data_IF_726717939797
#
_entry.id   IF_726717939797
#
_cell.length_a   1.000
_cell.length_b   1.000
_cell.length_c   1.000
_cell.angle_alpha   90.00
_cell.angle_beta   90.00
_cell.angle_gamma   90.00
#
_symmetry.space_group_name_H-M   'P 1'
#
loop_
_entity.id
_entity.type
_entity.pdbx_description
1 polymer ?
#
# COMPACT_ATOMS: atom_id res chain seq x y z
N UNK A 1 7.68 -25.04 -7.55
CA UNK A 1 6.90 -24.02 -8.31
C UNK A 1 7.28 -23.01 -8.24
N UNK A 2 7.40 -22.08 -7.51
CA UNK A 2 8.39 -20.41 -6.97
C UNK A 2 9.51 -20.46 -7.96
N UNK A 3 10.61 -21.16 -8.05
CA UNK A 3 11.38 -21.25 -8.81
C UNK A 3 11.53 -21.09 -10.49
N UNK A 4 10.38 -22.24 -10.68
CA UNK A 4 10.47 -22.57 -12.23
C UNK A 4 9.02 -21.40 -13.00
N UNK A 5 7.84 -20.40 -12.14
CA UNK A 5 7.80 -19.49 -12.43
C UNK A 5 8.60 -18.36 -12.53
N UNK A 6 9.69 -18.05 -11.58
CA UNK A 6 10.96 -17.37 -11.85
C UNK A 6 11.73 -17.17 -12.70
N UNK A 7 11.87 -18.49 -13.29
CA UNK A 7 12.65 -18.78 -14.18
C UNK A 7 12.28 -18.56 -15.69
N UNK A 8 10.94 -18.48 -15.64
CA UNK A 8 10.01 -18.44 -17.03
C UNK A 8 9.64 -17.23 -16.92
N UNK A 9 9.49 -16.19 -16.20
CA UNK A 9 8.88 -14.84 -16.29
C UNK A 9 10.18 -13.23 -15.74
N UNK A 10 11.30 -13.99 -14.73
CA UNK A 10 12.20 -13.17 -14.94
C UNK A 10 13.30 -13.25 -15.26
N UNK A 11 13.80 -12.38 -16.47
CA UNK A 11 15.08 -12.43 -17.21
C UNK A 11 16.18 -11.99 -16.42
N UNK A 12 17.33 -12.82 -15.98
CA UNK A 12 18.22 -12.73 -15.01
C UNK A 12 17.76 -13.24 -13.84
N UNK A 13 17.00 -14.17 -13.25
CA UNK A 13 16.08 -14.13 -12.28
C UNK A 13 17.51 -14.50 -10.69
N UNK A 14 18.36 -14.68 -11.22
CA UNK A 14 19.72 -14.74 -10.11
C UNK A 14 20.38 -13.52 -9.58
N UNK A 15 19.84 -12.51 -10.34
CA UNK A 15 20.43 -11.05 -9.98
C UNK A 15 20.01 -10.44 -9.24
N UNK A 16 19.27 -10.72 -8.04
CA UNK A 16 18.49 -10.62 -7.32
C UNK A 16 18.52 -8.60 -6.75
N UNK A 17 20.01 -8.38 -6.75
CA UNK A 17 20.23 -7.12 -6.52
C UNK A 17 20.33 -6.28 -7.15
N UNK A 18 19.39 -6.67 -8.71
CA UNK A 18 19.60 -5.82 -9.52
C UNK A 18 17.92 -4.85 -9.68
N UNK A 19 18.43 -3.80 -9.87
CA UNK A 19 16.97 -3.06 -9.23
C UNK A 19 15.71 -3.34 -10.32
N UNK A 20 16.32 -3.59 -11.86
CA UNK A 20 15.22 -3.91 -12.85
C UNK A 20 14.50 -5.46 -12.66
N UNK A 21 15.44 -6.46 -12.01
CA UNK A 21 14.76 -7.76 -11.72
C UNK A 21 14.22 -7.93 -10.40
N UNK A 22 14.33 -7.07 -9.63
CA UNK A 22 13.39 -6.78 -8.42
C UNK A 22 11.87 -6.05 -8.46
N UNK A 23 12.06 -5.37 -9.71
CA UNK A 23 10.90 -4.92 -10.50
C UNK A 23 9.99 -6.14 -10.70
N UNK A 24 10.96 -7.08 -11.99
CA UNK A 24 10.03 -7.60 -12.30
C UNK A 24 9.74 -8.86 -11.42
N UNK A 25 10.26 -9.31 -10.70
CA UNK A 25 9.90 -10.23 -9.41
C UNK A 25 8.85 -9.80 -9.03
N UNK A 26 8.45 -8.27 -8.50
CA UNK A 26 7.47 -7.32 -7.96
C UNK A 26 5.69 -7.48 -9.00
N UNK A 27 6.09 -6.87 -10.43
CA UNK A 27 5.01 -7.80 -11.39
C UNK A 27 4.55 -8.75 -11.64
N UNK A 28 5.84 -9.74 -11.24
CA UNK A 28 5.20 -11.62 -11.66
C UNK A 28 4.54 -11.50 -10.36
N UNK A 29 5.01 -11.17 -9.39
CA UNK A 29 3.81 -11.79 -8.06
C UNK A 29 2.67 -10.83 -8.15
N UNK A 30 2.42 -9.52 -8.66
CA UNK A 30 1.10 -8.96 -8.84
C UNK A 30 0.09 -9.45 -9.38
N UNK A 31 0.92 -9.83 -10.97
CA UNK A 31 -0.27 -10.80 -11.95
C UNK A 31 -0.27 -12.12 -11.87
N UNK A 32 0.24 -12.85 -10.94
CA UNK A 32 0.26 -14.03 -10.04
C UNK A 32 -1.14 -14.06 -8.92
N UNK A 33 -0.95 -12.73 -8.05
CA UNK A 33 -2.30 -12.54 -7.60
C UNK A 33 -3.25 -11.93 -7.89
N UNK A 34 -3.37 -11.01 -8.78
CA UNK A 34 -4.19 -10.81 -9.95
C UNK A 34 -5.46 -11.98 -10.36
N UNK A 35 -4.48 -12.77 -10.99
CA UNK A 35 -5.05 -14.20 -11.82
C UNK A 35 -6.01 -14.62 -10.89
N UNK A 36 -5.21 -15.41 -9.98
CA UNK A 36 -5.40 -16.05 -8.77
C UNK A 36 -6.94 -15.46 -8.09
N UNK A 37 -6.62 -14.25 -7.72
CA UNK A 37 -7.97 -13.28 -6.71
C UNK A 37 -9.13 -13.46 -7.33
N UNK A 38 -9.20 -13.07 -8.51
CA UNK A 38 -10.18 -13.02 -9.56
C UNK A 38 -10.41 -14.92 -10.23
N UNK A 39 -9.68 -15.93 -10.02
CA UNK A 39 -10.43 -16.59 -10.19
C UNK A 39 -10.88 -17.26 -9.05
N UNK A 40 -10.60 -17.16 -7.85
CA UNK A 40 -10.97 -17.55 -6.60
C UNK A 40 -12.18 -16.52 -6.85
N UNK A 41 -12.10 -15.40 -6.89
CA UNK A 41 -13.66 -14.46 -6.24
C UNK A 41 -14.83 -15.43 -7.50
N UNK A 42 -14.46 -15.73 -8.58
CA UNK A 42 -15.36 -15.98 -9.48
C UNK A 42 -15.81 -17.33 -9.09
N UNK A 43 -15.40 -18.55 -8.76
CA UNK A 43 -15.63 -19.83 -8.50
C UNK A 43 -16.46 -19.91 -7.06
N UNK A 44 -15.83 -18.88 -5.82
CA UNK A 44 -16.32 -18.17 -4.82
C UNK A 44 -18.08 -18.04 -4.60
N UNK A 45 -17.95 -16.88 -5.97
CA UNK A 45 -19.17 -16.05 -5.75
C UNK A 45 -20.14 -17.08 -6.82
N UNK A 46 -19.87 -17.94 -7.86
CA UNK A 46 -20.44 -18.91 -8.22
C UNK A 46 -21.50 -19.90 -7.34
N UNK A 47 -20.08 -20.64 -6.54
CA UNK A 47 -20.78 -21.27 -5.54
C UNK A 47 -21.37 -21.11 -4.52
N UNK A 48 -21.23 -19.60 -4.12
CA UNK A 48 -21.60 -18.92 -2.64
C UNK A 48 -23.47 -18.63 -3.01
N UNK A 49 -23.50 -17.89 -4.18
CA UNK A 49 -25.02 -17.83 -4.93
C UNK A 49 -25.52 -19.25 -5.31
N UNK A 50 -25.51 -20.14 -5.58
CA UNK A 50 -26.04 -21.51 -5.80
C UNK A 50 -26.23 -22.36 -4.38
N UNK A 51 -25.71 -22.20 -3.33
CA UNK A 51 -25.76 -22.30 -2.52
C UNK A 51 -26.63 -21.58 -1.40
N UNK A 52 -27.16 -20.26 -1.83
CA UNK A 52 -27.47 -19.51 -1.16
C UNK A 52 -27.03 -18.49 0.39
N UNK A 53 -25.28 -18.66 0.31
CA UNK A 53 -24.69 -17.85 1.26
C UNK A 53 -24.01 -16.88 1.40
N UNK A 54 -24.34 -15.92 1.69
CA UNK A 54 -24.42 -14.57 2.05
C UNK A 54 -22.67 -14.87 2.71
N UNK A 55 -22.13 -15.07 3.75
CA UNK A 55 -20.80 -15.46 4.04
C UNK A 55 -19.73 -16.23 2.83
N UNK A 56 -19.88 -16.84 2.06
CA UNK A 56 -19.34 -17.47 0.74
C UNK A 56 -19.12 -16.23 -0.31
N UNK A 57 -20.23 -15.64 -0.14
CA UNK A 57 -20.78 -14.25 -1.48
C UNK A 57 -19.24 -13.21 -0.85
N UNK A 58 -20.01 -13.17 0.47
CA UNK A 58 -19.05 -12.33 1.30
C UNK A 58 -17.00 -12.46 0.97
N UNK A 59 -16.90 -13.98 1.29
CA UNK A 59 -15.71 -13.94 0.96
C UNK A 59 -14.75 -14.00 -0.05
N UNK A 60 -16.16 -14.38 -1.08
CA UNK A 60 -15.76 -14.06 -3.33
C UNK A 60 -15.08 -12.19 -2.77
N UNK A 61 -15.95 -12.07 -2.39
CA UNK A 61 -15.87 -10.12 -2.75
C UNK A 61 -14.44 -9.78 -1.85
N UNK A 62 -14.26 -10.70 -0.65
CA UNK A 62 -13.07 -10.12 -0.38
C UNK A 62 -11.66 -10.48 -0.85
N UNK A 63 -11.61 -11.86 -1.96
CA UNK A 63 -11.14 -11.78 -3.41
C UNK A 63 -10.81 -10.79 -3.85
N UNK A 64 -12.10 -10.05 -4.19
CA UNK A 64 -12.17 -9.13 -5.36
C UNK A 64 -11.31 -7.81 -4.85
N UNK A 65 -11.57 -7.22 -3.39
CA UNK A 65 -10.95 -6.72 -2.89
C UNK A 65 -8.95 -6.62 -3.20
N UNK A 66 -8.54 -7.82 -2.84
CA UNK A 66 -7.15 -8.24 -3.10
C UNK A 66 -6.58 -8.14 -4.64
N UNK A 67 -7.50 -9.05 -5.35
CA UNK A 67 -7.23 -8.59 -6.14
C UNK A 67 -7.25 -6.86 -7.20
N UNK A 68 -8.16 -6.10 -6.95
CA UNK A 68 -7.92 -4.73 -6.77
C UNK A 68 -6.90 -4.34 -6.27
N UNK A 69 -6.39 -4.15 -5.49
CA UNK A 69 -5.16 -3.55 -4.40
C UNK A 69 -4.03 -4.02 -5.62
N UNK A 70 -3.89 -5.31 -5.70
CA UNK A 70 -2.92 -5.51 -6.63
C UNK A 70 -2.74 -4.91 -8.32
N UNK A 71 -4.28 -4.74 -8.80
CA UNK A 71 -4.38 -4.14 -10.21
C UNK A 71 -3.64 -2.35 -9.78
N UNK A 72 -4.08 -1.80 -8.52
CA UNK A 72 -4.09 -0.36 -8.10
C UNK A 72 -2.19 -0.65 -8.50
N UNK A 73 -1.78 -1.24 -7.43
CA UNK A 73 -0.28 -1.03 -7.54
C UNK A 73 0.64 -1.43 -8.80
N UNK A 74 -0.22 -2.38 -9.92
CA UNK A 74 0.84 -2.74 -11.26
C UNK A 74 0.13 -1.70 -11.85
N UNK A 75 -0.83 -0.61 -11.96
CA UNK A 75 -1.39 0.52 -12.28
C UNK A 75 -0.29 1.65 -11.89
N UNK A 76 0.14 1.75 -10.92
CA UNK A 76 1.01 2.90 -10.45
C UNK A 76 2.00 2.70 -10.59
N UNK A 77 2.73 1.49 -11.02
CA UNK A 77 4.21 1.14 -11.51
C UNK A 77 3.87 1.35 -12.94
N UNK A 78 2.97 1.51 -13.92
CA UNK A 78 2.73 1.67 -15.14
C UNK A 78 2.03 3.01 -15.73
N UNK A 79 1.46 3.95 -14.82
CA UNK A 79 1.22 5.32 -14.58
C UNK A 79 2.70 6.15 -14.38
N UNK A 80 3.09 5.74 -12.86
CA UNK A 80 4.12 6.76 -12.61
C UNK A 80 4.96 6.39 -13.61
N UNK A 81 5.39 5.78 -14.44
CA UNK A 81 6.66 5.80 -15.42
C UNK A 81 6.07 7.01 -16.46
N UNK A 82 4.91 7.67 -16.52
CA UNK A 82 4.68 8.85 -17.73
C UNK A 82 5.79 9.67 -16.92
N UNK A 83 6.22 10.05 -18.30
CA UNK A 83 7.17 11.93 -17.85
C UNK A 83 6.00 12.94 -17.56
N UNK A 84 6.39 13.91 -16.67
CA UNK A 84 5.96 15.09 -16.50
C UNK A 84 5.45 15.36 -17.98
N UNK A 85 4.41 16.01 -18.02
CA UNK A 85 4.11 16.88 -19.79
C UNK A 85 3.22 18.52 -19.23
N UNK A 86 2.95 19.03 -20.28
CA UNK A 86 2.55 20.41 -19.81
C UNK A 86 1.00 20.43 -19.00
N UNK A 87 0.16 19.96 -19.33
CA UNK A 87 -0.49 19.81 -18.14
C UNK A 87 -0.40 19.05 -17.10
N UNK A 88 0.60 18.56 -16.61
CA UNK A 88 1.31 17.45 -14.93
C UNK A 88 2.62 17.76 -15.36
N UNK A 89 2.77 19.39 -14.69
CA UNK A 89 4.83 19.27 -14.65
C UNK A 89 5.38 18.86 -13.65
N UNK A 90 3.65 18.36 -12.24
CA UNK A 90 5.23 16.92 -11.27
C UNK A 90 4.50 15.68 -11.65
N UNK A 91 3.98 15.29 -12.86
CA UNK A 91 3.63 14.30 -12.98
C UNK A 91 2.53 13.61 -13.29
N UNK A 92 2.29 12.12 -13.33
CA UNK A 92 0.92 11.66 -13.06
C UNK A 92 0.90 10.64 -12.49
N UNK A 93 1.60 10.81 -11.13
CA UNK A 93 1.98 9.39 -10.05
C UNK A 93 0.23 9.65 -9.10
N UNK A 94 0.00 11.01 -8.74
CA UNK A 94 -1.80 10.83 -8.15
C UNK A 94 -2.69 9.96 -9.14
N UNK A 95 -2.49 9.87 -10.15
CA UNK A 95 -3.74 8.87 -10.64
C UNK A 95 -3.84 7.69 -10.02
N UNK A 96 -2.47 6.73 -9.47
CA UNK A 96 -2.28 5.39 -8.52
C UNK A 96 -3.45 5.94 -7.48
N UNK A 97 -3.33 7.03 -6.20
CA UNK A 97 -4.27 7.03 -5.49
C UNK A 97 -5.72 7.27 -6.21
N UNK A 98 -6.12 7.91 -7.28
CA UNK A 98 -7.30 8.01 -7.63
C UNK A 98 -8.23 6.74 -7.71
N UNK A 99 -6.83 5.87 -8.57
CA UNK A 99 -7.64 4.58 -8.89
C UNK A 99 -7.82 3.82 -7.81
N UNK A 100 -6.91 3.68 -7.07
CA UNK A 100 -6.76 3.61 -5.39
C UNK A 100 -8.40 4.06 -4.68
N UNK A 101 -8.50 4.86 -4.87
CA UNK A 101 -9.67 5.53 -4.07
C UNK A 101 -11.32 4.86 -5.21
N UNK A 102 -11.14 4.87 -6.06
CA UNK A 102 -12.63 4.09 -6.62
C UNK A 102 -12.73 2.93 -6.30
N UNK A 103 -11.30 2.02 -6.29
CA UNK A 103 -11.69 0.92 -5.91
C UNK A 103 -11.86 0.62 -4.38
N UNK A 104 -11.29 1.39 -3.66
CA UNK A 104 -11.93 1.77 -1.85
C UNK A 104 -13.33 1.92 -1.73
N UNK A 105 -13.46 2.72 -2.60
CA UNK A 105 -15.23 3.20 -2.53
C UNK A 105 -16.04 1.91 -3.05
N UNK A 106 -16.14 1.26 -4.27
CA UNK A 106 -16.65 0.26 -4.43
C UNK A 106 -16.35 -0.87 -3.72
N UNK A 107 -15.65 -1.45 -3.02
CA UNK A 107 -15.27 -2.04 -1.90
C UNK A 107 -16.03 -1.97 -0.65
N UNK A 108 -16.09 -0.71 -0.39
CA UNK A 108 -17.00 0.16 0.49
C UNK A 108 -18.64 -0.16 0.49
N UNK A 109 -18.79 0.07 -0.48
CA UNK A 109 -20.15 -0.01 -0.58
C UNK A 109 -20.42 -1.47 -1.30
N UNK A 110 -19.66 -2.45 -1.11
CA UNK A 110 -20.10 -4.34 -0.94
C UNK A 110 -19.83 -4.48 0.07
N UNK A 111 -18.94 -4.16 0.96
CA UNK A 111 -18.83 -4.29 2.39
C UNK A 111 -20.55 -4.26 3.06
N UNK A 112 -21.05 -2.66 2.82
CA UNK A 112 -22.06 -2.37 3.13
C UNK A 112 -23.37 -3.16 2.78
N UNK A 113 -23.35 -3.50 1.43
CA UNK A 113 -24.44 -4.63 1.26
C UNK A 113 -24.55 -6.10 1.66
N UNK A 114 -22.93 -6.52 1.90
CA UNK A 114 -22.59 -7.54 2.63
C UNK A 114 -23.33 -7.36 3.98
N UNK A 115 -23.10 -6.59 4.84
CA UNK A 115 -23.90 -6.37 6.00
C UNK A 115 -25.04 -6.69 6.25
N UNK A 116 -26.01 -5.60 5.33
CA UNK A 116 -27.31 -6.12 5.01
C UNK A 116 -27.86 -7.19 4.55
N UNK A 117 -27.26 -7.51 3.98
CA UNK A 117 -27.30 -9.35 3.67
C UNK A 117 -27.42 -10.25 4.93
N UNK A 118 -26.45 -10.12 5.51
CA UNK A 118 -25.73 -10.76 6.91
C UNK A 118 -26.72 -10.41 7.67
N UNK A 119 -27.37 -9.42 8.15
CA UNK A 119 -28.44 -8.55 9.30
C UNK A 119 -29.88 -9.51 8.38
N UNK A 120 -30.66 -9.04 7.16
CA UNK A 120 -31.23 -9.99 6.77
C UNK A 120 -31.63 -11.61 6.96
N UNK A 121 -30.46 -11.93 6.84
CA UNK A 121 -30.16 -13.49 6.99
C UNK A 121 -30.21 -13.83 8.28
N UNK A 122 -29.79 -12.93 9.62
CA UNK A 122 -30.03 -13.57 10.79
C UNK A 122 -31.64 -13.09 11.01
N UNK A 123 -32.20 -12.35 10.53
CA UNK A 123 -34.21 -12.33 11.12
C UNK A 123 -34.82 -13.07 10.37
N UNK A 124 -34.24 -13.29 8.81
CA UNK A 124 -34.99 -14.46 7.83
C UNK A 124 -33.77 -15.59 7.88
N UNK A 125 -33.78 -16.42 8.42
CA UNK A 125 -32.61 -17.38 8.53
C UNK A 125 -32.73 -18.56 7.10
N UNK A 126 -32.37 -18.74 6.31
CA UNK A 126 -32.40 -19.83 5.57
C UNK A 126 -31.25 -20.20 5.03
N UNK A 127 -31.65 -22.10 5.38
CA UNK A 127 -30.69 -23.07 5.19
C UNK A 127 -29.50 -22.64 3.82
N UNK A 128 -27.88 -22.84 4.52
CA UNK A 128 -27.34 -23.01 3.68
C UNK A 128 -27.08 -24.26 2.66
N UNK A 129 -27.19 -24.74 1.41
CA UNK A 129 -26.80 -25.83 0.28
C UNK A 129 -25.61 -26.62 0.36
N UNK A 130 -25.01 -27.23 1.60
CA UNK A 130 -23.84 -27.43 1.20
C UNK A 130 -23.64 -28.76 -0.17
N UNK A 131 -23.17 -28.03 -0.90
CA UNK A 131 -22.88 -29.25 -2.04
C UNK A 131 -21.19 -29.47 -2.50
N UNK A 132 -20.99 -30.61 -2.92
CA UNK A 132 -19.54 -31.11 -3.06
C UNK A 132 -18.75 -30.16 -4.06
N UNK A 133 -19.54 -29.41 -4.92
CA UNK A 133 -19.05 -28.16 -5.76
C UNK A 133 -18.08 -27.32 -4.94
N UNK A 134 -19.43 -26.72 -3.76
CA UNK A 134 -18.61 -26.04 -2.48
C UNK A 134 -17.57 -26.25 -1.63
N UNK A 135 -17.66 -27.46 -1.99
CA UNK A 135 -16.66 -27.69 -0.03
C UNK A 135 -15.63 -27.86 -1.37
N UNK A 136 -15.32 -28.36 -2.66
CA UNK A 136 -14.53 -28.46 -3.38
C UNK A 136 -13.80 -27.03 -3.72
N UNK A 137 -14.49 -25.92 -3.92
CA UNK A 137 -14.02 -24.54 -4.54
C UNK A 137 -13.31 -24.46 -3.16
N UNK A 138 -14.16 -24.40 -1.89
CA UNK A 138 -13.81 -24.16 -0.73
C UNK A 138 -12.27 -24.55 -0.57
N UNK A 139 -12.04 -25.52 -0.45
CA UNK A 139 -10.98 -26.44 -0.26
C UNK A 139 -9.44 -26.10 -1.13
N UNK A 140 -9.97 -25.99 -2.44
CA UNK A 140 -9.24 -25.45 -3.26
C UNK A 140 -8.61 -23.97 -2.98
N UNK A 141 -9.48 -23.00 -2.48
CA UNK A 141 -9.50 -21.73 -2.17
C UNK A 141 -8.38 -21.48 -0.76
N UNK A 142 -8.26 -22.26 -0.25
CA UNK A 142 -7.77 -22.28 1.12
C UNK A 142 -6.41 -23.17 0.47
N UNK A 143 -6.45 -23.82 -0.31
CA UNK A 143 -5.30 -24.24 -0.38
C UNK A 143 -4.18 -23.29 -1.86
N UNK A 144 -5.06 -22.86 -2.79
CA UNK A 144 -4.31 -21.63 -3.17
C UNK A 144 -4.02 -20.42 -2.76
N UNK A 145 -4.76 -20.01 -1.81
CA UNK A 145 -4.56 -19.03 -0.71
C UNK A 145 -2.93 -19.49 0.27
N UNK A 146 -2.86 -20.57 0.59
CA UNK A 146 -1.96 -21.28 1.17
C UNK A 146 -0.67 -21.00 0.41
N UNK A 147 -0.62 -21.47 -0.88
CA UNK A 147 0.13 -21.71 -1.75
C UNK A 147 0.85 -19.90 -1.83
N UNK A 148 -0.50 -19.00 -2.44
CA UNK A 148 0.08 -17.64 -2.24
C UNK A 148 1.08 -17.35 -1.66
N UNK A 149 0.56 -17.58 0.26
CA UNK A 149 1.12 -16.98 1.05
C UNK A 149 2.50 -17.76 1.54
N UNK A 150 3.09 -19.21 0.72
CA UNK A 150 4.20 -19.69 0.63
C UNK A 150 5.40 -18.85 -0.21
N UNK A 151 4.43 -18.67 -1.70
CA UNK A 151 5.08 -17.81 -3.09
C UNK A 151 5.59 -16.59 -2.57
N UNK A 152 4.74 -15.76 -1.97
CA UNK A 152 4.93 -14.17 -1.53
C UNK A 152 6.05 -14.22 -0.49
N UNK A 153 5.90 -14.94 0.10
CA UNK A 153 7.12 -14.95 1.74
C UNK A 153 8.68 -15.88 1.00
N UNK A 154 8.45 -16.42 0.18
CA UNK A 154 9.73 -16.97 -0.53
C UNK A 154 10.25 -15.71 -1.69
N UNK A 155 9.54 -15.16 -2.35
CA UNK A 155 10.09 -14.41 -3.01
C UNK A 155 10.15 -13.05 -2.42
N UNK A 156 9.46 -12.36 -1.36
CA UNK A 156 9.84 -11.64 -0.30
C UNK A 156 10.85 -11.41 0.28
N UNK A 157 11.56 -12.47 0.66
CA UNK A 157 12.46 -13.05 1.68
C UNK A 157 14.08 -12.70 0.49
N UNK A 158 13.57 -13.51 -1.06
CA UNK A 158 14.52 -13.07 -1.91
C UNK A 158 15.07 -12.18 -2.05
N UNK A 159 13.77 -11.12 -2.31
CA UNK A 159 14.56 -9.42 -3.00
C UNK A 159 14.24 -8.73 -1.66
N UNK A 160 14.27 -9.23 -0.94
CA UNK A 160 13.98 -8.12 0.77
C UNK A 160 12.95 -6.96 0.49
N UNK A 161 12.08 -7.74 0.23
CA UNK A 161 10.75 -6.71 -0.12
C UNK A 161 9.49 -7.15 1.09
N UNK A 162 9.03 -5.80 1.68
CA UNK A 162 8.52 -6.04 2.97
C UNK A 162 6.97 -5.86 1.86
N UNK A 163 6.88 -5.30 0.94
CA UNK A 163 5.42 -5.07 0.49
C UNK A 163 4.76 -6.69 0.01
N UNK A 164 5.92 -7.96 -0.22
CA UNK A 164 5.59 -9.04 -0.71
C UNK A 164 5.53 -10.16 0.57
N UNK A 165 5.86 -9.28 1.42
CA UNK A 165 5.66 -9.79 3.19
C UNK A 165 4.62 -9.70 3.85
N UNK A 166 3.85 -8.45 3.34
CA UNK A 166 2.62 -7.82 3.81
C UNK A 166 1.67 -8.89 2.95
N UNK A 167 1.63 -8.83 1.61
CA UNK A 167 1.12 -9.95 0.73
C UNK A 167 0.60 -11.11 1.65
N UNK A 168 2.30 -11.73 1.78
CA UNK A 168 2.11 -13.32 2.60
C UNK A 168 0.78 -12.87 3.39
N UNK A 169 1.17 -12.54 4.16
CA UNK A 169 0.29 -11.77 5.68
C UNK A 169 -1.02 -11.69 5.52
N UNK A 170 -1.06 -10.98 4.62
CA UNK A 170 -3.05 -11.00 3.80
C UNK A 170 -3.38 -11.99 3.00
N UNK A 171 -2.61 -13.29 2.39
CA UNK A 171 -3.01 -14.74 1.92
C UNK A 171 -3.23 -15.45 3.21
N UNK A 172 -2.43 -15.08 4.33
CA UNK A 172 -2.40 -16.01 5.58
C UNK A 172 -4.21 -15.59 5.99
N UNK A 173 -4.31 -14.60 6.28
CA UNK A 173 -5.31 -13.95 7.12
C UNK A 173 -6.87 -14.70 6.11
N UNK A 174 -6.41 -14.69 4.87
CA UNK A 174 -7.56 -15.41 3.51
C UNK A 174 -7.66 -16.66 4.00
N UNK A 175 -6.82 -17.59 4.35
CA UNK A 175 -6.49 -18.95 4.81
C UNK A 175 -7.87 -18.66 6.24
N UNK A 176 -7.66 -18.28 6.91
CA UNK A 176 -8.04 -18.08 8.02
C UNK A 176 -9.57 -17.56 8.21
N UNK A 177 -9.90 -16.76 7.37
CA UNK A 177 -11.10 -16.04 7.12
C UNK A 177 -12.13 -17.17 6.52
N UNK A 178 -11.63 -17.72 5.21
CA UNK A 178 -11.94 -18.64 4.32
C UNK A 178 -12.80 -20.35 5.27
N UNK A 179 -11.47 -20.55 5.71
CA UNK A 179 -11.17 -21.53 6.77
C UNK A 179 -12.73 -21.41 7.98
N UNK A 180 -12.91 -19.94 8.41
CA UNK A 180 -13.85 -19.92 9.56
C UNK A 180 -15.36 -20.14 8.81
N UNK A 181 -15.18 -19.24 7.78
CA UNK A 181 -16.35 -19.48 6.72
C UNK A 181 -17.00 -21.08 6.39
N UNK A 182 -16.27 -22.17 5.66
CA UNK A 182 -16.53 -23.43 5.96
C UNK A 182 -16.61 -23.71 6.92
N UNK A 183 -16.11 -23.63 7.83
CA UNK A 183 -16.27 -24.37 9.04
C UNK A 183 -18.34 -24.23 9.54
N UNK A 184 -18.30 -22.82 9.75
CA UNK A 184 -19.41 -22.10 9.84
C UNK A 184 -20.29 -22.82 8.99
N UNK A 185 -20.40 -22.91 7.37
CA UNK A 185 -21.31 -23.75 6.63
C UNK A 185 -20.76 -25.11 6.98
N UNK A 186 -20.10 -25.66 7.82
CA UNK A 186 -20.38 -26.87 7.92
C UNK A 186 -21.20 -27.85 9.31
N UNK A 187 -20.80 -26.79 9.87
CA UNK A 187 -21.56 -26.76 11.50
C UNK A 187 -23.07 -26.36 10.84
N UNK A 188 -23.58 -25.43 10.22
CA UNK A 188 -24.93 -25.12 10.17
C UNK A 188 -25.09 -26.42 9.36
N UNK A 189 -25.27 -27.34 8.24
CA UNK A 189 -24.95 -28.16 8.13
C UNK A 189 -25.06 -29.59 9.14
N UNK A 190 -24.56 -29.56 9.70
CA UNK A 190 -24.65 -31.23 10.56
C UNK A 190 -25.81 -30.38 12.07
N UNK A 191 -26.19 -29.53 12.61
CA UNK A 191 -26.25 -28.69 13.32
C UNK A 191 -27.90 -28.47 13.16
N UNK A 192 -28.01 -28.20 12.36
CA UNK A 192 -29.21 -27.24 11.78
C UNK A 192 -28.97 -25.40 12.18
N UNK A 193 -27.90 -25.21 12.98
CA UNK A 193 -27.62 -23.71 13.20
C UNK A 193 -27.60 -23.15 12.58
N UNK A 194 -28.54 -22.05 12.47
CA UNK A 194 -28.24 -21.05 10.99
C UNK A 194 -27.26 -19.73 11.52
N UNK A 195 -25.73 -20.16 11.15
CA UNK A 195 -24.69 -19.38 11.34
C UNK A 195 -24.32 -18.42 9.87
N UNK A 196 -24.63 -18.81 8.46
CA UNK A 196 -24.18 -18.06 7.71
C UNK A 196 -24.69 -16.42 7.71
N UNK A 197 -25.61 -16.31 8.13
CA UNK A 197 -25.68 -14.56 8.65
C UNK A 197 -24.85 -14.12 9.53
N UNK A 198 -24.37 -14.39 10.37
CA UNK A 198 -23.29 -14.36 11.70
C UNK A 198 -22.27 -14.16 10.71
N UNK A 199 -22.07 -15.20 10.22
CA UNK A 199 -20.63 -15.46 9.71
C UNK A 199 -20.04 -14.25 8.55
N UNK A 200 -21.78 -14.09 7.60
CA UNK A 200 -21.67 -12.92 6.83
C UNK A 200 -21.21 -12.20 7.01
N UNK A 201 -22.55 -11.37 8.51
CA UNK A 201 -22.01 -9.98 9.20
C UNK A 201 -20.87 -9.28 9.27
N UNK A 202 -19.89 -10.87 9.92
CA UNK A 202 -18.32 -10.84 10.57
C UNK A 202 -17.45 -10.46 9.66
N UNK A 203 -18.00 -11.53 8.37
CA UNK A 203 -16.70 -10.99 7.23
C UNK A 203 -17.31 -9.25 6.31
N UNK A 204 -19.02 -9.07 6.36
CA UNK A 204 -18.77 -7.38 5.71
C UNK A 204 -18.52 -6.53 6.69
N UNK A 205 -18.26 -6.75 7.77
CA UNK A 205 -18.05 -5.99 8.66
C UNK A 205 -16.26 -6.08 8.58
N UNK A 206 -15.64 -6.94 8.02
CA UNK A 206 -14.03 -6.99 8.03
C UNK A 206 -14.10 -6.03 6.57
N UNK A 207 -15.04 -6.54 5.55
CA UNK A 207 -14.70 -5.99 4.23
C UNK A 207 -14.84 -4.28 4.12
N UNK A 208 -16.01 -3.88 4.98
CA UNK A 208 -16.32 -2.81 5.50
C UNK A 208 -15.10 -1.98 5.75
N UNK A 209 -14.61 -2.01 6.94
CA UNK A 209 -13.45 -1.54 7.97
C UNK A 209 -12.43 -1.54 6.39
N UNK A 210 -11.88 -2.85 6.26
CA UNK A 210 -10.48 -2.67 4.97
C UNK A 210 -10.79 -1.65 3.88
N UNK A 211 -12.18 -1.77 3.17
CA UNK A 211 -12.33 -0.72 2.32
C UNK A 211 -12.67 0.48 2.98
N UNK A 212 -12.70 0.96 4.25
CA UNK A 212 -12.44 2.49 4.62
C UNK A 212 -11.08 2.86 5.20
N UNK A 213 -10.60 1.79 5.55
CA UNK A 213 -9.01 1.91 5.55
C UNK A 213 -8.32 2.04 4.03
N UNK A 214 -8.85 1.40 3.37
CA UNK A 214 -8.13 1.95 1.83
C UNK A 214 -8.60 3.43 1.28
N UNK A 215 -9.85 4.09 1.55
CA UNK A 215 -10.42 4.85 1.46
C UNK A 215 -9.09 6.31 2.04
N UNK A 216 -9.09 6.10 3.21
CA UNK A 216 -7.89 6.52 4.12
C UNK A 216 -6.65 6.86 3.23
N UNK A 217 -6.34 5.26 2.88
CA UNK A 217 -4.60 5.19 2.49
C UNK A 217 -4.25 6.12 1.52
N UNK A 218 -5.51 5.89 0.11
CA UNK A 218 -5.66 6.78 -1.13
C UNK A 218 -5.74 8.23 -0.68
N UNK A 219 -6.54 8.87 0.59
CA UNK A 219 -7.04 9.77 0.23
C UNK A 219 -5.86 10.79 1.31
N UNK A 220 -5.24 10.11 1.95
CA UNK A 220 -4.22 10.73 2.64
C UNK A 220 -3.22 11.32 1.81
N UNK A 221 -2.48 10.90 1.20
CA UNK A 221 -1.48 11.51 0.30
C UNK A 221 -1.88 12.61 -0.57
N UNK A 222 -3.12 12.54 -1.23
CA UNK A 222 -3.60 13.56 -2.39
C UNK A 222 -4.04 14.65 -1.40
N UNK A 223 -4.50 14.59 -0.06
CA UNK A 223 -4.52 15.18 0.92
C UNK A 223 -3.10 16.45 1.43
N UNK A 224 -1.48 15.66 0.86
CA UNK A 224 -0.59 16.39 1.43
C UNK A 224 -0.05 15.51 3.00
N UNK A 225 -0.48 14.26 2.73
CA UNK A 225 0.16 13.74 3.86
C UNK A 225 1.41 14.23 4.58
N UNK A 226 2.12 14.25 5.57
CA UNK A 226 3.46 14.21 6.14
C UNK A 226 3.95 13.26 5.57
N UNK A 227 5.62 13.03 5.25
CA UNK A 227 6.31 11.93 4.99
C UNK A 227 6.28 11.41 6.02
N UNK A 228 7.07 10.00 6.34
CA UNK A 228 7.47 9.21 7.56
C UNK A 228 8.32 10.14 8.00
N UNK A 229 8.58 9.53 9.49
CA UNK A 229 9.28 10.85 10.37
C UNK A 229 10.93 10.46 9.86
N UNK A 230 11.46 9.14 9.77
CA UNK A 230 12.36 9.03 9.04
C UNK A 230 13.22 9.13 7.47
N UNK A 231 11.94 9.64 6.81
CA UNK A 231 12.43 10.87 5.67
C UNK A 231 12.73 11.61 5.57
N UNK A 232 12.16 12.14 6.81
CA UNK A 232 12.52 13.81 6.99
C UNK A 232 13.82 14.14 7.78
N UNK A 233 13.73 12.91 8.73
CA UNK A 233 15.35 12.95 9.25
C UNK A 233 16.15 12.52 8.58
N UNK A 234 16.01 11.80 7.84
CA UNK A 234 17.18 11.61 6.33
C UNK A 234 17.72 12.90 6.02
N UNK A 235 16.58 13.22 4.95
CA UNK A 235 16.92 14.69 4.36
C UNK A 235 17.75 15.62 5.42
N UNK A 236 17.22 16.23 6.55
CA UNK A 236 17.65 17.22 7.60
C UNK A 236 19.16 16.62 7.60
N UNK A 237 18.93 15.27 8.04
CA UNK A 237 20.41 14.66 8.78
C UNK A 237 21.76 15.34 7.31
N UNK A 238 20.81 14.90 6.09
CA UNK A 238 21.93 15.42 4.79
C UNK A 238 22.54 16.72 4.72
N UNK A 239 21.44 17.37 4.46
CA UNK A 239 21.53 19.16 4.95
C UNK A 239 22.77 19.28 5.62
N UNK A 240 22.09 19.03 7.22
CA UNK A 240 23.43 19.39 8.11
C UNK A 240 24.46 19.01 8.36
N UNK A 241 24.63 18.24 7.55
CA UNK A 241 25.59 16.87 7.09
C UNK A 241 27.08 18.19 6.66
N UNK A 242 26.10 19.07 5.84
CA UNK A 242 27.25 19.66 4.84
C UNK A 242 28.06 20.77 5.42
N UNK A 243 29.67 21.05 5.31
CA UNK A 243 29.86 21.94 5.84
C UNK A 243 29.83 23.16 5.21
N UNK A 244 29.47 24.76 5.96
CA UNK A 244 28.66 25.92 5.98
C UNK A 244 26.96 25.80 6.13
N UNK A 245 26.82 24.95 6.15
CA UNK A 245 25.01 24.78 6.57
C UNK A 245 25.44 25.17 8.29
N UNK A 246 24.41 26.17 8.73
CA UNK A 246 24.48 26.51 10.40
C UNK A 246 23.13 26.17 10.72
N UNK A 247 22.01 25.83 9.78
CA UNK A 247 21.24 25.17 10.41
C UNK A 247 19.55 25.23 9.28
N UNK A 248 18.77 24.24 9.49
CA UNK A 248 17.80 23.99 8.70
C UNK A 248 16.34 24.15 9.29
N UNK A 249 15.12 25.02 8.35
CA UNK A 249 13.90 25.01 8.98
C UNK A 249 12.66 24.22 7.62
N UNK A 250 11.64 24.69 8.05
CA UNK A 250 10.28 24.88 7.65
C UNK A 250 10.94 23.52 5.95
N UNK A 251 11.03 22.43 6.55
CA UNK A 251 11.04 21.43 5.52
C UNK A 251 9.38 20.73 4.95
N UNK A 252 9.16 21.43 4.10
CA UNK A 252 7.51 20.63 2.96
C UNK A 252 8.43 19.27 2.51
N UNK A 253 7.41 18.51 2.67
CA UNK A 253 7.64 17.38 1.62
C UNK A 253 6.36 16.98 1.39
N UNK A 254 6.47 17.37 -0.28
CA UNK A 254 5.07 17.01 -1.35
C UNK A 254 4.97 15.65 -1.90
N UNK A 255 4.02 14.67 -1.59
CA UNK A 255 3.84 13.56 -2.34
C UNK A 255 3.38 13.65 -4.12
N UNK A 256 4.08 13.74 -5.17
CA UNK A 256 2.82 13.44 -6.03
C UNK A 256 3.37 11.89 -6.79
N UNK A 257 2.98 11.41 -6.01
CA UNK A 257 3.16 9.58 -6.53
C UNK A 257 4.39 8.71 -5.66
N UNK A 258 3.79 7.42 -6.21
CA UNK A 258 5.10 6.75 -6.15
C UNK A 258 6.59 7.25 -7.18
N UNK A 259 7.83 7.12 -5.91
CA UNK A 259 8.71 7.73 -6.88
C UNK A 259 8.89 9.07 -7.39
N UNK A 260 8.36 9.50 -6.81
CA UNK A 260 8.12 11.47 -7.24
C UNK A 260 7.82 12.21 -6.23
N UNK A 261 8.72 12.62 -5.24
CA UNK A 261 8.28 13.65 -3.83
C UNK A 261 9.42 14.99 -4.47
N UNK A 262 8.59 16.19 -4.41
CA UNK A 262 9.53 17.31 -4.23
C UNK A 262 9.39 18.08 -2.53
N UNK A 263 10.48 18.51 -2.40
CA UNK A 263 10.50 19.02 -1.05
C UNK A 263 11.22 20.71 -1.08
N UNK A 264 11.03 21.47 -0.41
CA UNK A 264 11.50 22.80 -0.10
C UNK A 264 11.63 22.93 1.46
N UNK A 265 12.81 23.46 1.66
CA UNK A 265 13.57 23.78 2.63
C UNK A 265 14.50 25.50 3.08
N UNK A 266 14.44 25.66 4.26
CA UNK A 266 15.55 27.19 4.42
C UNK A 266 16.35 26.49 4.73
N UNK A 267 17.68 26.91 4.39
CA UNK A 267 18.81 26.06 4.52
C UNK A 267 19.64 27.64 4.84
N UNK A 268 20.32 27.89 6.42
CA UNK A 268 20.69 28.39 7.19
C UNK A 268 22.25 28.86 6.92
N UNK A 269 23.02 30.18 6.16
CA UNK A 269 24.47 30.04 5.94
C UNK A 269 24.56 31.31 6.85
N UNK A 270 26.16 31.48 7.01
CA UNK A 270 26.81 32.58 6.94
C UNK A 270 26.44 33.87 5.87
N UNK A 271 26.33 34.66 6.33
CA UNK A 271 25.49 36.06 5.42
C UNK A 271 27.03 37.04 4.64
N UNK A 272 28.03 36.27 5.31
CA UNK A 272 29.38 36.89 4.46
C UNK A 272 29.88 35.79 3.24
N UNK A 273 28.87 34.86 3.46
CA UNK A 273 29.46 33.54 2.53
C UNK A 273 29.07 34.43 0.61
N UNK A 274 29.69 34.21 -0.50
CA UNK A 274 29.34 34.67 -1.68
C UNK A 274 28.23 34.15 -1.97
N UNK A 275 27.51 34.63 -3.14
CA UNK A 275 26.24 34.24 -3.64
C UNK A 275 26.79 32.69 -4.43
N UNK A 276 27.98 32.77 -5.20
CA UNK A 276 28.20 31.49 -6.04
C UNK A 276 28.91 30.53 -5.04
N UNK A 277 29.36 30.96 -4.03
CA UNK A 277 29.71 29.45 -3.08
C UNK A 277 28.26 29.40 -2.46
N UNK A 278 27.25 30.10 -2.23
CA UNK A 278 26.27 29.88 -1.52
C UNK A 278 25.64 28.70 -2.31
N UNK A 279 25.45 29.28 -3.23
CA UNK A 279 24.64 28.16 -4.62
C UNK A 279 25.03 27.05 -4.90
N UNK A 280 26.53 27.35 -5.06
CA UNK A 280 27.63 25.67 -5.31
C UNK A 280 27.16 24.68 -3.87
N UNK A 281 26.93 25.54 -2.70
CA UNK A 281 26.95 24.17 -1.77
C UNK A 281 25.44 24.31 -1.94
N UNK A 282 24.62 24.80 -2.18
CA UNK A 282 22.95 24.16 -1.74
C UNK A 282 22.83 23.67 -3.20
N UNK A 283 23.05 23.63 -4.52
CA UNK A 283 23.02 22.68 -5.39
C UNK A 283 23.61 21.46 -5.45
N UNK A 284 24.70 21.11 -4.40
CA UNK A 284 25.44 20.07 -4.25
C UNK A 284 24.86 19.27 -3.36
N UNK A 285 24.17 19.82 -2.02
CA UNK A 285 23.31 18.94 -1.14
C UNK A 285 21.98 18.65 -1.92
N UNK A 286 20.82 19.66 -2.75
CA UNK A 286 19.83 19.31 -3.80
C UNK A 286 20.19 18.21 -4.31
N UNK A 287 21.54 17.92 -5.67
CA UNK A 287 21.90 16.61 -5.82
C UNK A 287 22.29 15.34 -5.33
N UNK A 288 22.67 15.49 -3.91
CA UNK A 288 23.24 14.45 -3.16
C UNK A 288 21.77 14.03 -2.54
N UNK A 289 20.49 14.86 -2.17
CA UNK A 289 19.32 14.29 -1.34
C UNK A 289 18.78 13.87 -2.66
N UNK A 290 18.77 14.06 -4.10
CA UNK A 290 18.18 13.59 -4.82
C UNK A 290 18.70 12.08 -5.25
N UNK A 291 20.22 12.24 -5.22
CA UNK A 291 20.68 10.80 -5.82
C UNK A 291 20.25 9.63 -4.20
N UNK A 292 20.15 10.43 -3.23
CA UNK A 292 20.65 9.33 -1.80
C UNK A 292 18.99 8.82 -1.36
N UNK A 293 17.82 9.77 -1.54
CA UNK A 293 16.16 9.60 -1.27
C UNK A 293 15.29 9.68 -2.24
N UNK A 294 16.13 10.14 -3.56
CA UNK A 294 14.91 10.20 -4.35
C UNK A 294 13.90 11.48 -4.54
N UNK A 295 14.00 12.19 -3.35
CA UNK A 295 13.46 13.48 -3.15
C UNK A 295 14.14 14.81 -4.11
N UNK A 296 13.21 15.07 -5.16
CA UNK A 296 13.71 16.86 -5.61
C UNK A 296 13.48 18.05 -4.71
N UNK A 297 14.88 18.18 -4.07
CA UNK A 297 14.74 19.24 -2.12
C UNK A 297 15.16 20.71 -3.44
N UNK A 298 14.30 21.85 -3.06
CA UNK A 298 14.87 23.23 -3.63
C UNK A 298 14.94 23.71 -2.14
N UNK A 299 16.28 24.20 -1.80
CA UNK A 299 16.86 25.06 -0.56
C UNK A 299 16.81 26.73 -1.22
N UNK A 300 15.91 26.83 -0.03
CA UNK A 300 15.86 28.19 0.06
C UNK A 300 17.10 29.14 1.12
N UNK A 301 17.85 29.53 0.21
CA UNK A 301 19.33 30.36 1.13
C UNK A 301 18.98 31.22 2.12
N UNK A 302 18.78 31.33 3.35
CA UNK A 302 18.42 32.21 4.62
C UNK A 302 20.17 32.47 5.15
N UNK A 303 20.22 34.10 4.79
CA UNK A 303 21.84 34.54 5.65
C UNK A 303 21.58 34.48 7.02
N UNK A 304 22.66 34.36 7.69
CA UNK A 304 22.18 34.92 9.06
C UNK A 304 23.98 35.39 9.68
N UNK A 305 23.76 36.49 10.10
CA UNK A 305 24.36 37.01 10.80
C UNK A 305 24.90 36.37 12.18
N UNK A 306 26.34 35.34 11.64
CA UNK A 306 27.59 34.64 12.91
C UNK A 306 27.61 35.15 13.94
N UNK A 307 27.76 36.82 13.99
CA UNK A 307 28.26 37.37 15.27
C UNK A 307 27.21 37.44 16.30
N UNK A 308 25.58 37.85 15.90
CA UNK A 308 24.11 37.35 16.50
C UNK A 308 24.20 36.51 16.80
N UNK A 309 24.45 35.17 15.86
CA UNK A 309 23.95 33.43 16.82
C UNK A 309 24.81 33.57 17.79
N UNK A 310 25.75 33.82 18.29
CA UNK A 310 26.74 33.74 19.49
C UNK A 310 26.01 34.10 20.35
N UNK A 311 25.12 34.87 20.49
CA UNK A 311 24.55 35.99 21.60
C UNK A 311 22.63 35.13 21.88
N UNK A 312 22.52 34.04 21.16
CA UNK A 312 21.51 33.88 21.27
C UNK A 312 21.54 32.36 22.59
N UNK A 313 21.08 32.04 23.68
CA UNK A 313 20.66 31.09 24.45
C UNK A 313 19.98 29.90 23.33
N UNK A 314 21.02 28.69 23.86
CA UNK A 314 20.31 27.40 22.98
C UNK A 314 18.93 27.22 23.50
N UNK A 315 18.04 27.49 22.74
CA UNK A 315 16.61 27.45 22.97
C UNK A 315 16.68 25.94 22.43
N UNK A 316 16.60 25.36 23.33
CA UNK A 316 15.73 24.04 23.55
C UNK A 316 15.34 23.49 22.48
N UNK A 317 14.86 22.57 21.55
CA UNK A 317 14.07 22.55 20.59
C UNK A 317 13.06 21.75 20.44
N UNK A 318 11.86 22.60 20.55
CA UNK A 318 10.58 22.18 20.70
C UNK A 318 9.88 21.61 19.21
N UNK A 319 9.49 20.86 18.89
CA UNK A 319 8.94 20.22 17.36
C UNK A 319 7.87 21.45 17.49
N UNK A 320 7.86 22.11 16.34
CA UNK A 320 6.52 23.31 16.08
C UNK A 320 5.90 22.04 15.08
N UNK A 321 4.24 21.87 15.95
CA UNK A 321 3.38 21.07 15.34
C UNK A 321 2.33 21.36 16.39
N UNK A 322 1.89 22.22 17.00
CA UNK A 322 0.56 23.03 17.61
C UNK A 322 0.36 24.20 17.63
N UNK A 323 0.07 24.52 16.27
CA UNK A 323 -1.21 26.08 16.32
C UNK A 323 -2.64 25.33 16.40
N UNK A 324 -3.48 26.16 17.02
CA UNK A 324 -4.68 26.01 17.37
C UNK A 324 -5.60 25.83 15.76
#
# INVERSE_FOLDING_TARGET
MTDWLSRMFVRDYGRVNDPGVRVSYGIMAGVVGIVLNVALCVAKAAVGVAAGSVSIVADAVNNLSDASSNIVTLTGFKLASKPADSGHPYGHGRFEYLAGLVVAVLVTAVGFEIIRGGISRIIDPEPVEVSLPLLVVMLLSIAAKAWMMSFNTKLGDRIESETLAATAIDSRNDVITTTAVLVCALVSHFTGLELDGWAGLAVGIFVLVSGLALVRDTVNPLLGEAPSQEMGDRVVALVLATPGILGMHDLMIHDYGPGRKVASAHAEMDSRTSLLAAHTTLDGIERRVALETGITLTLHCDPIDVSQVRKRPKAGGTPAGQGK
#
